data_IF_801128774066
#
_entry.id   IF_801128774066
#
_cell.length_a   1.000
_cell.length_b   1.000
_cell.length_c   1.000
_cell.angle_alpha   90.00
_cell.angle_beta   90.00
_cell.angle_gamma   90.00
#
_symmetry.space_group_name_H-M   'P 1'
#
loop_
_entity.id
_entity.type
_entity.pdbx_description
1 polymer ?
#
# COMPACT_ATOMS: atom_id res chain seq x y z
N UNK A 1 -15.24 -9.13 -2.63
CA UNK A 1 -15.79 -9.38 -1.31
C UNK A 1 -14.95 -10.55 -0.63
N UNK A 2 -13.70 -10.40 0.02
CA UNK A 2 -13.22 -11.50 0.62
C UNK A 2 -14.06 -11.54 2.18
N UNK A 3 -14.90 -12.38 2.22
CA UNK A 3 -15.55 -12.27 3.07
C UNK A 3 -15.10 -13.09 4.18
N UNK A 4 -14.51 -12.23 5.35
CA UNK A 4 -13.57 -13.11 6.44
C UNK A 4 -14.54 -14.72 7.57
N UNK A 5 -14.42 -15.30 7.16
CA UNK A 5 -15.23 -16.63 7.88
C UNK A 5 -14.62 -15.47 9.23
N UNK A 6 -15.65 -15.76 9.87
CA UNK A 6 -15.38 -15.11 11.71
C UNK A 6 -14.95 -16.47 12.19
N UNK A 7 -13.63 -16.65 12.05
CA UNK A 7 -12.79 -17.35 13.24
C UNK A 7 -12.57 -16.28 14.30
N UNK A 8 -12.62 -17.13 15.94
CA UNK A 8 -11.85 -16.63 16.93
C UNK A 8 -10.83 -15.42 16.89
N UNK A 9 -10.85 -14.59 17.77
CA UNK A 9 -10.28 -13.08 17.44
C UNK A 9 -8.47 -13.49 17.26
N UNK A 10 -8.51 -14.72 17.69
CA UNK A 10 -6.77 -15.39 17.69
C UNK A 10 -6.65 -15.99 16.72
N UNK A 11 -6.92 -16.37 15.56
CA UNK A 11 -6.88 -17.37 14.61
C UNK A 11 -6.42 -16.05 13.25
N UNK A 12 -6.07 -15.33 13.52
CA UNK A 12 -5.87 -14.40 12.21
C UNK A 12 -4.60 -15.43 11.35
N UNK A 13 -4.32 -15.94 10.24
CA UNK A 13 -3.17 -16.36 9.87
C UNK A 13 -2.07 -15.86 9.95
N UNK A 14 -1.12 -16.16 10.08
CA UNK A 14 0.15 -15.87 10.86
C UNK A 14 0.55 -15.30 9.03
N UNK A 15 1.21 -13.77 8.95
CA UNK A 15 1.52 -13.27 7.93
C UNK A 15 3.19 -12.94 8.44
N UNK A 16 4.04 -13.67 7.43
CA UNK A 16 5.66 -13.72 6.99
C UNK A 16 5.95 -12.12 6.15
N UNK A 17 6.35 -11.81 6.68
CA UNK A 17 7.19 -10.29 5.88
C UNK A 17 7.09 -10.39 4.43
N UNK A 18 7.80 -11.97 4.38
CA UNK A 18 8.23 -12.32 2.71
C UNK A 18 6.91 -12.87 2.33
N UNK A 19 5.87 -13.22 2.46
CA UNK A 19 4.40 -13.07 2.04
C UNK A 19 3.88 -12.58 0.84
N UNK A 20 3.42 -12.66 0.11
CA UNK A 20 3.47 -11.86 -1.20
C UNK A 20 1.74 -11.10 -0.50
N UNK A 21 1.64 -9.78 -0.37
CA UNK A 21 0.74 -8.75 -0.02
C UNK A 21 -0.13 -7.99 -1.33
N UNK A 22 0.70 -8.37 -2.63
CA UNK A 22 -0.30 -7.66 -3.67
C UNK A 22 0.34 -8.10 -5.24
N UNK A 23 -0.27 -7.78 -6.03
CA UNK A 23 0.13 -8.18 -7.54
C UNK A 23 -0.42 -6.34 -8.50
N UNK A 24 1.04 -6.23 -8.76
CA UNK A 24 0.18 -4.52 -9.51
C UNK A 24 0.86 -5.30 -10.86
N UNK A 25 -0.30 -4.50 -11.82
CA UNK A 25 0.14 -4.78 -13.05
C UNK A 25 0.48 -3.50 -13.91
N UNK A 26 1.58 -3.69 -14.62
CA UNK A 26 1.68 -3.17 -15.81
C UNK A 26 1.52 -3.06 -16.88
N UNK A 27 1.23 -2.12 -18.05
CA UNK A 27 1.15 -2.53 -19.29
C UNK A 27 1.45 -3.33 -19.94
N UNK A 28 2.54 -3.59 -19.85
CA UNK A 28 3.93 -4.43 -20.66
C UNK A 28 4.27 -3.87 -22.04
N UNK A 29 5.51 -4.06 -22.76
CA UNK A 29 5.44 -3.48 -23.74
C UNK A 29 5.05 -4.52 -25.19
N UNK A 30 4.98 -5.52 -24.30
CA UNK A 30 4.11 -6.43 -25.53
C UNK A 30 3.14 -6.50 -25.57
N UNK A 31 2.55 -5.50 -25.29
CA UNK A 31 0.80 -5.70 -25.18
C UNK A 31 -0.43 -6.30 -24.04
N UNK A 32 0.80 -7.47 -23.49
CA UNK A 32 0.06 -8.39 -22.23
C UNK A 32 0.70 -7.52 -20.84
N UNK A 33 -0.44 -7.72 -19.95
CA UNK A 33 -0.09 -6.66 -19.04
C UNK A 33 1.00 -8.15 -18.31
N UNK A 34 1.82 -7.45 -17.55
CA UNK A 34 2.90 -8.00 -16.27
C UNK A 34 2.24 -7.77 -15.00
N UNK A 35 2.46 -8.55 -14.02
CA UNK A 35 2.40 -8.48 -12.49
C UNK A 35 3.78 -8.63 -12.16
N UNK A 36 3.80 -7.64 -10.90
CA UNK A 36 4.97 -7.28 -9.68
C UNK A 36 3.92 -7.98 -8.69
N UNK A 37 4.74 -8.97 -8.04
CA UNK A 37 4.54 -9.64 -7.10
C UNK A 37 5.54 -8.92 -5.98
N UNK A 38 4.73 -8.24 -4.81
CA UNK A 38 5.16 -7.45 -3.96
C UNK A 38 4.85 -8.08 -2.63
N UNK A 39 6.00 -8.26 -1.49
CA UNK A 39 5.55 -8.78 -0.34
C UNK A 39 5.20 -7.42 0.71
N UNK A 40 4.90 -8.11 1.83
CA UNK A 40 4.89 -7.11 2.95
C UNK A 40 6.22 -6.17 3.15
N UNK A 41 7.08 -7.20 2.96
CA UNK A 41 8.82 -6.08 3.35
C UNK A 41 8.53 -5.12 1.84
N UNK A 42 8.22 -5.54 0.93
CA UNK A 42 8.52 -4.57 0.01
C UNK A 42 7.65 -2.88 -0.08
N UNK A 43 6.28 -3.27 0.44
CA UNK A 43 5.70 -2.20 0.54
C UNK A 43 6.20 -1.48 2.25
N UNK A 44 6.30 -2.36 3.29
CA UNK A 44 7.04 -0.94 4.01
C UNK A 44 8.06 -0.60 3.56
N UNK A 45 9.18 -1.56 3.21
CA UNK A 45 10.65 -0.69 2.83
C UNK A 45 10.44 0.27 2.19
N UNK A 46 9.29 0.30 0.99
CA UNK A 46 9.35 1.36 -0.14
C UNK A 46 8.80 2.56 1.01
N UNK A 47 7.75 2.26 1.59
CA UNK A 47 6.66 3.81 2.49
C UNK A 47 8.01 4.58 3.76
N UNK A 48 8.84 3.57 4.40
CA UNK A 48 9.82 4.23 5.07
C UNK A 48 11.34 4.80 4.06
N UNK A 49 11.55 4.44 2.94
CA UNK A 49 12.12 5.18 1.96
C UNK A 49 11.26 6.51 1.64
N UNK A 50 10.41 6.47 1.38
CA UNK A 50 9.48 7.75 1.06
C UNK A 50 9.22 8.45 1.96
N UNK A 51 9.22 7.61 3.43
CA UNK A 51 8.65 8.76 4.62
C UNK A 51 10.07 9.60 4.60
N UNK A 52 11.24 8.96 4.89
CA UNK A 52 12.88 9.29 5.03
C UNK A 52 12.59 10.50 4.22
N UNK A 53 12.59 10.30 2.42
CA UNK A 53 12.93 11.55 1.43
C UNK A 53 12.26 12.32 1.84
N UNK A 54 10.60 12.65 2.29
CA UNK A 54 10.10 13.56 2.05
C UNK A 54 9.60 14.10 3.44
N UNK A 55 10.51 13.92 4.51
CA UNK A 55 10.73 14.10 5.92
C UNK A 55 8.84 14.56 6.38
N UNK A 56 8.22 12.36 6.14
CA UNK A 56 6.97 12.65 6.32
C UNK A 56 6.34 12.42 7.94
N UNK A 57 6.07 12.96 8.61
CA UNK A 57 5.70 13.03 9.80
C UNK A 57 4.10 12.60 10.46
N UNK A 58 3.58 12.90 11.57
CA UNK A 58 2.25 12.33 11.75
C UNK A 58 1.83 13.75 11.91
N UNK A 59 2.54 14.90 11.52
CA UNK A 59 1.46 16.37 11.68
C UNK A 59 0.83 16.25 10.19
N UNK A 60 1.88 15.83 8.34
CA UNK A 60 1.29 15.97 7.62
C UNK A 60 -0.01 15.20 7.44
N UNK A 61 -0.19 15.69 6.60
CA UNK A 61 -1.93 15.48 5.84
C UNK A 61 -1.70 15.27 4.02
N UNK A 62 -1.90 14.11 3.44
CA UNK A 62 -2.17 14.31 1.44
C UNK A 62 -3.17 13.98 1.83
N UNK A 63 -3.29 14.47 -0.24
CA UNK A 63 -4.39 14.12 -0.63
C UNK A 63 -4.50 13.46 -1.86
N UNK A 64 -5.22 12.19 -1.31
CA UNK A 64 -5.22 11.42 -2.24
C UNK A 64 -6.14 11.69 -3.81
N UNK A 65 -5.51 12.15 -4.68
CA UNK A 65 -5.80 12.49 -6.08
C UNK A 65 -6.12 11.45 -6.72
N UNK A 66 -5.02 10.32 -6.99
CA UNK A 66 -4.55 9.82 -8.17
C UNK A 66 -5.53 8.54 -7.78
N UNK A 67 -5.50 7.16 -8.69
CA UNK A 67 -7.01 6.33 -8.49
C UNK A 67 -5.74 5.24 -7.27
N UNK A 68 -6.36 4.94 -6.29
CA UNK A 68 -5.64 4.52 -4.94
C UNK A 68 -5.06 3.17 -4.96
N UNK A 69 -5.48 2.26 -6.74
CA UNK A 69 -4.61 1.17 -6.92
C UNK A 69 -3.13 1.20 -7.73
N UNK A 70 -3.52 2.71 -8.05
CA UNK A 70 -1.99 3.18 -8.82
C UNK A 70 -0.99 3.07 -7.63
N UNK A 71 0.40 2.24 -8.47
CA UNK A 71 1.49 1.92 -7.36
C UNK A 71 1.67 3.74 -6.80
N UNK A 72 1.89 4.44 -7.28
CA UNK A 72 2.70 5.81 -6.62
C UNK A 72 1.40 6.72 -5.81
N UNK A 73 -0.03 6.01 -6.28
CA UNK A 73 -0.65 6.83 -4.77
C UNK A 73 -0.60 5.76 -3.62
N UNK A 74 -0.97 4.62 -3.71
CA UNK A 74 -1.00 3.50 -2.60
C UNK A 74 0.39 3.70 -1.83
N UNK A 75 1.35 3.73 -3.03
CA UNK A 75 2.92 3.70 -2.20
C UNK A 75 3.30 4.74 -0.90
N UNK A 76 2.90 6.31 -1.73
CA UNK A 76 2.98 7.64 -1.49
C UNK A 76 1.67 8.46 -0.56
N UNK A 77 0.34 8.00 -1.14
CA UNK A 77 -0.39 8.68 -0.82
C UNK A 77 -1.44 7.88 0.44
N UNK A 78 -1.04 6.46 0.63
CA UNK A 78 -1.78 5.45 1.79
C UNK A 78 -0.62 5.25 2.67
N UNK A 79 0.62 4.27 1.87
CA UNK A 79 1.06 3.62 2.61
C UNK A 79 2.08 4.51 3.73
N UNK A 80 2.40 5.37 3.28
CA UNK A 80 3.81 6.11 3.83
C UNK A 80 3.09 6.67 5.24
N UNK A 81 2.02 7.79 4.93
CA UNK A 81 0.63 8.07 5.67
C UNK A 81 0.28 7.15 6.94
N UNK A 82 -0.06 5.73 6.74
CA UNK A 82 -0.39 4.86 7.51
C UNK A 82 0.97 4.56 8.13
N UNK A 83 2.03 4.25 7.76
CA UNK A 83 3.06 4.30 8.47
C UNK A 83 3.87 5.20 9.24
N UNK A 84 3.45 6.25 8.80
CA UNK A 84 3.79 7.71 9.99
C UNK A 84 2.85 7.70 11.08
N UNK A 85 1.10 7.43 11.05
CA UNK A 85 0.58 8.08 11.51
C UNK A 85 0.01 9.43 10.88
N UNK A 86 0.04 9.92 9.86
CA UNK A 86 -0.38 11.32 8.98
C UNK A 86 -1.79 10.39 8.78
N UNK A 87 -2.54 11.79 8.12
CA UNK A 87 -3.96 11.89 7.93
C UNK A 87 -3.94 11.88 6.21
N UNK A 88 -4.67 10.82 5.48
CA UNK A 88 -5.45 10.80 4.19
C UNK A 88 -6.30 11.69 3.96
N UNK A 89 -6.33 12.69 3.38
CA UNK A 89 -7.79 12.97 2.80
C UNK A 89 -7.99 12.73 0.84
N UNK A 90 -9.26 11.77 1.62
CA UNK A 90 -9.69 11.45 0.04
C UNK A 90 -10.74 12.55 -0.54
N UNK A 91 -10.60 13.10 -1.89
CA UNK A 91 -11.75 13.83 -2.15
C UNK A 91 -12.64 12.85 -2.98
N UNK A 92 -13.79 12.88 -2.48
CA UNK A 92 -15.40 12.45 -3.67
C UNK A 92 -14.64 13.48 -4.72
N UNK A 93 -15.34 12.77 -5.88
CA UNK A 93 -15.40 13.16 -7.04
C UNK A 93 -17.01 13.72 -7.57
#
# INVERSE_FOLDING_TARGET
QLILDKKNSNDLPFTAEEDLAVILYTSGTTGRPKGAMLSHRNLCSNAESIAKLTEFTSEDRILAVLPMFHIFCMAVCINTPILCGGTVVISEK
#
